data_IF_877453346342
#
_entry.id   IF_877453346342
#
_cell.length_a   1.000
_cell.length_b   1.000
_cell.length_c   1.000
_cell.angle_alpha   90.00
_cell.angle_beta   90.00
_cell.angle_gamma   90.00
#
_symmetry.space_group_name_H-M   'P 1'
#
loop_
_entity.id
_entity.type
_entity.pdbx_description
1 polymer ?
#
# COMPACT_ATOMS: atom_id res chain seq x y z
N UNK A 1 -7.42 -46.46 34.62
CA UNK A 1 -7.36 -47.81 35.16
C UNK A 1 -9.13 -48.70 35.31
N UNK A 2 -8.70 -49.87 34.81
CA UNK A 2 -10.03 -50.54 34.42
C UNK A 2 -9.82 -50.56 32.90
N UNK A 3 -10.90 -51.10 32.21
CA UNK A 3 -11.87 -51.34 32.69
C UNK A 3 -12.38 -52.84 33.74
N UNK A 4 -13.20 -52.33 34.81
CA UNK A 4 -13.06 -53.50 36.07
C UNK A 4 -14.45 -54.10 35.63
N UNK A 5 -15.11 -55.81 35.48
CA UNK A 5 -16.34 -56.81 35.18
C UNK A 5 -16.60 -56.09 36.73
N UNK A 6 -18.28 -56.31 36.42
CA UNK A 6 -19.04 -56.13 37.41
C UNK A 6 -18.55 -57.05 38.76
N UNK A 7 -18.09 -57.88 39.22
CA UNK A 7 -17.26 -58.57 39.79
C UNK A 7 -15.92 -57.96 40.54
N UNK A 8 -15.25 -56.78 39.78
CA UNK A 8 -14.31 -55.42 40.33
C UNK A 8 -13.10 -56.14 39.86
N UNK A 9 -12.98 -57.10 38.76
CA UNK A 9 -11.85 -57.52 38.07
C UNK A 9 -11.14 -56.21 37.11
N UNK A 10 -10.15 -56.02 37.11
CA UNK A 10 -9.06 -55.29 36.69
C UNK A 10 -9.23 -56.53 34.77
N UNK A 11 -9.84 -55.59 33.64
CA UNK A 11 -9.58 -56.70 32.67
C UNK A 11 -8.46 -55.64 31.39
N UNK A 12 -8.02 -54.85 32.36
CA UNK A 12 -6.31 -54.12 31.16
C UNK A 12 -5.88 -53.46 32.32
N UNK A 13 -4.48 -53.03 32.03
CA UNK A 13 -3.46 -52.65 32.72
C UNK A 13 -3.29 -50.87 32.85
N UNK A 14 -3.42 -50.64 34.28
CA UNK A 14 -4.04 -49.13 34.05
C UNK A 14 -2.90 -47.96 33.06
N UNK A 15 -3.48 -47.60 32.12
CA UNK A 15 -2.69 -46.44 31.31
C UNK A 15 -2.89 -45.10 31.87
N UNK A 16 -1.22 -44.82 31.71
CA UNK A 16 -0.62 -43.35 31.95
C UNK A 16 0.01 -42.65 30.60
N UNK A 17 -1.07 -41.52 30.38
CA UNK A 17 -0.76 -41.06 28.86
C UNK A 17 -1.33 -39.14 29.38
N UNK A 18 -1.15 -38.26 28.50
CA UNK A 18 -0.92 -36.97 28.17
C UNK A 18 -0.10 -36.25 27.73
N UNK A 19 0.03 -34.80 27.84
CA UNK A 19 0.59 -34.01 26.63
C UNK A 19 1.92 -34.14 27.27
N UNK A 20 2.37 -34.55 28.42
CA UNK A 20 3.57 -34.72 29.40
C UNK A 20 4.45 -35.37 29.50
N UNK A 21 4.05 -36.36 28.43
CA UNK A 21 4.86 -37.74 28.25
C UNK A 21 5.07 -38.11 27.12
N UNK A 22 6.43 -38.05 26.46
CA UNK A 22 6.81 -38.73 25.01
C UNK A 22 5.33 -39.38 24.19
N UNK A 23 5.59 -38.71 22.89
CA UNK A 23 4.38 -39.44 22.06
C UNK A 23 4.53 -40.49 21.76
N UNK A 24 5.95 -41.43 21.68
CA UNK A 24 5.98 -42.53 21.39
C UNK A 24 5.65 -43.44 22.82
N UNK A 25 5.46 -42.73 24.25
CA UNK A 25 4.22 -43.60 24.70
C UNK A 25 2.80 -43.62 24.74
N UNK A 26 2.32 -43.05 23.67
CA UNK A 26 1.32 -42.97 23.65
C UNK A 26 0.07 -44.41 23.07
N UNK A 27 -0.33 -44.66 24.50
CA UNK A 27 -1.09 -46.09 23.33
C UNK A 27 -1.70 -46.40 22.46
N UNK A 28 -2.34 -45.65 21.86
CA UNK A 28 -3.49 -45.28 20.64
C UNK A 28 -2.61 -44.46 19.48
N UNK A 29 -1.63 -43.88 19.92
CA UNK A 29 -0.13 -43.26 18.87
C UNK A 29 -1.46 -42.12 18.08
N UNK A 30 -2.24 -41.41 19.24
CA UNK A 30 -3.38 -40.38 19.05
C UNK A 30 -3.17 -39.20 19.61
N UNK A 31 -3.76 -37.96 18.39
CA UNK A 31 -3.26 -36.59 19.15
C UNK A 31 -4.41 -36.30 20.44
N UNK A 32 -5.46 -37.14 20.07
CA UNK A 32 -6.12 -37.43 21.71
C UNK A 32 -5.34 -38.05 22.84
N UNK A 33 -5.66 -38.33 24.06
CA UNK A 33 -5.56 -38.71 24.80
C UNK A 33 -6.57 -39.79 24.94
N UNK A 34 -6.41 -40.86 24.03
CA UNK A 34 -6.73 -42.41 23.72
C UNK A 34 -6.16 -43.51 23.86
N UNK A 35 -6.66 -44.69 24.34
CA UNK A 35 -6.32 -45.94 24.50
C UNK A 35 -7.28 -46.92 24.53
N UNK A 36 -7.03 -48.21 23.82
CA UNK A 36 -7.89 -49.15 23.79
C UNK A 36 -7.69 -49.92 24.36
N UNK A 37 -9.43 -50.73 24.66
CA UNK A 37 -9.01 -51.80 25.56
C UNK A 37 -10.33 -53.13 25.23
N UNK A 38 -10.58 -53.78 25.52
CA UNK A 38 -11.08 -54.62 25.07
C UNK A 38 -12.21 -55.28 25.98
N UNK A 39 -13.58 -55.51 25.79
CA UNK A 39 -14.46 -56.24 26.38
C UNK A 39 -15.00 -57.64 26.01
N UNK A 40 -14.94 -58.67 26.93
CA UNK A 40 -15.03 -59.91 26.92
C UNK A 40 -16.38 -60.26 26.31
N UNK A 41 -17.50 -59.73 26.91
CA UNK A 41 -19.14 -59.47 26.67
C UNK A 41 -19.88 -58.31 26.76
N UNK A 42 -20.82 -58.25 26.45
CA UNK A 42 -21.79 -57.59 26.65
C UNK A 42 -22.41 -57.42 28.00
N UNK A 43 -22.25 -56.36 28.98
CA UNK A 43 -22.26 -55.67 30.23
C UNK A 43 -21.80 -54.64 30.90
N UNK A 44 -22.24 -54.19 31.86
CA UNK A 44 -21.88 -53.37 32.37
C UNK A 44 -19.99 -52.82 33.07
N UNK A 45 -19.37 -52.43 32.84
CA UNK A 45 -17.74 -52.16 33.48
C UNK A 45 -17.39 -50.49 33.38
N UNK A 46 -16.68 -50.43 34.50
CA UNK A 46 -16.90 -49.31 35.23
C UNK A 46 -15.19 -49.38 34.72
N UNK A 47 -15.31 -48.11 34.70
CA UNK A 47 -13.53 -47.21 33.88
C UNK A 47 -13.28 -46.20 35.56
N UNK A 48 -12.42 -45.97 36.15
CA UNK A 48 -11.86 -44.87 36.38
C UNK A 48 -10.44 -44.22 36.34
N UNK A 49 -10.75 -43.05 35.92
CA UNK A 49 -9.20 -41.85 35.26
C UNK A 49 -9.30 -40.60 36.47
N UNK A 50 -8.23 -40.63 36.93
CA UNK A 50 -7.73 -39.50 37.36
C UNK A 50 -7.02 -38.38 36.14
N UNK A 51 -7.47 -37.34 36.20
CA UNK A 51 -6.62 -36.30 35.41
C UNK A 51 -5.77 -35.05 35.68
N UNK A 52 -4.85 -34.76 35.51
CA UNK A 52 -3.88 -33.57 36.36
C UNK A 52 -3.92 -32.61 35.08
N UNK A 53 -4.23 -31.58 35.68
CA UNK A 53 -4.33 -30.41 34.05
C UNK A 53 -3.51 -29.00 34.63
N UNK A 54 -2.92 -28.03 34.34
CA UNK A 54 -2.52 -27.24 34.37
C UNK A 54 -3.29 -25.94 33.80
N UNK A 55 -4.09 -26.32 32.41
CA UNK A 55 -5.03 -25.32 31.91
C UNK A 55 -6.49 -25.51 31.97
N UNK A 56 -6.68 -26.90 31.53
CA UNK A 56 -7.80 -27.29 31.54
C UNK A 56 -8.88 -27.81 32.26
N UNK A 57 -9.86 -27.28 32.59
CA UNK A 57 -11.14 -27.76 33.88
C UNK A 57 -12.11 -28.73 33.53
N UNK A 58 -12.42 -28.71 32.23
CA UNK A 58 -13.58 -29.56 31.54
C UNK A 58 -13.13 -30.78 30.29
N UNK A 59 -13.09 -31.72 30.95
CA UNK A 59 -12.90 -32.93 30.37
C UNK A 59 -14.20 -33.75 30.13
N UNK A 60 -14.53 -34.01 28.72
CA UNK A 60 -15.49 -34.91 27.96
C UNK A 60 -15.00 -36.72 27.57
N UNK A 61 -15.42 -37.37 28.90
CA UNK A 61 -14.61 -39.07 28.59
C UNK A 61 -15.69 -39.17 27.36
N UNK A 62 -15.30 -39.58 25.87
CA UNK A 62 -15.92 -40.58 25.58
C UNK A 62 -16.14 -41.96 25.55
N UNK A 63 -16.50 -43.24 25.03
CA UNK A 63 -16.15 -44.35 24.67
C UNK A 63 -16.44 -44.41 22.73
N UNK A 64 -16.10 -45.09 22.45
CA UNK A 64 -16.58 -45.15 20.99
C UNK A 64 -16.08 -46.40 20.49
N UNK A 65 -16.52 -46.86 19.18
CA UNK A 65 -16.32 -48.01 18.28
C UNK A 65 -14.84 -47.59 17.58
N UNK A 66 -14.33 -48.39 17.70
CA UNK A 66 -12.86 -48.74 16.56
C UNK A 66 -13.22 -47.92 15.49
N UNK A 67 -14.56 -48.45 14.58
CA UNK A 67 -14.57 -47.53 13.19
C UNK A 67 -14.69 -46.10 13.60
N UNK A 68 -15.42 -45.98 14.00
CA UNK A 68 -16.32 -44.74 14.12
C UNK A 68 -14.87 -43.97 15.03
N UNK A 69 -14.26 -44.52 16.10
CA UNK A 69 -13.15 -43.15 16.62
C UNK A 69 -12.23 -43.39 14.83
N UNK A 70 -12.13 -44.03 13.86
CA UNK A 70 -10.72 -43.71 13.27
C UNK A 70 -11.44 -43.12 12.23
N UNK A 71 -12.67 -43.07 11.93
CA UNK A 71 -13.21 -42.38 10.56
C UNK A 71 -13.76 -41.01 11.35
N UNK A 72 -14.08 -40.51 12.50
CA UNK A 72 -13.87 -39.12 13.33
C UNK A 72 -12.40 -38.66 13.14
N UNK A 73 -11.72 -39.36 13.86
CA UNK A 73 -10.41 -38.90 13.68
C UNK A 73 -9.80 -38.67 12.59
N UNK A 74 -9.71 -39.11 11.06
CA UNK A 74 -9.47 -39.10 9.74
C UNK A 74 -10.46 -37.68 9.19
N UNK A 75 -11.85 -37.47 9.49
CA UNK A 75 -12.43 -36.88 9.26
C UNK A 75 -11.78 -35.20 10.04
N UNK A 76 -11.60 -35.40 11.02
CA UNK A 76 -11.22 -34.53 12.12
C UNK A 76 -9.62 -33.84 11.64
N UNK A 77 -8.87 -35.16 10.98
CA UNK A 77 -7.48 -34.65 10.30
C UNK A 77 -7.54 -33.81 8.84
N UNK A 78 -8.76 -34.12 8.20
CA UNK A 78 -8.50 -33.68 6.99
C UNK A 78 -9.09 -32.45 7.21
N UNK A 79 -10.20 -32.02 7.93
CA UNK A 79 -10.20 -30.75 8.64
C UNK A 79 -9.35 -29.11 8.77
N UNK A 80 -8.72 -29.98 10.18
CA UNK A 80 -7.52 -29.68 10.27
C UNK A 80 -5.97 -29.28 9.48
N UNK A 81 -6.24 -30.19 8.33
CA UNK A 81 -5.16 -30.21 6.92
C UNK A 81 -5.25 -29.01 6.32
N UNK A 82 -6.46 -28.94 6.23
CA UNK A 82 -7.54 -27.70 5.28
C UNK A 82 -7.24 -26.23 5.83
N UNK A 83 -7.56 -26.55 7.32
CA UNK A 83 -7.03 -25.24 7.72
C UNK A 83 -5.46 -24.52 7.70
N UNK A 84 -4.92 -25.29 8.26
CA UNK A 84 -3.22 -25.17 8.36
C UNK A 84 -2.93 -25.33 6.87
N UNK A 85 -3.22 -25.54 5.76
CA UNK A 85 -2.94 -25.37 4.33
C UNK A 85 -3.28 -24.22 3.67
N UNK A 86 -4.41 -22.77 4.21
CA UNK A 86 -4.70 -22.27 4.52
C UNK A 86 -4.06 -21.16 5.16
N UNK A 87 -3.71 -21.33 6.41
CA UNK A 87 -2.89 -20.43 7.20
C UNK A 87 -1.51 -20.10 6.51
N UNK A 88 -1.05 -21.51 6.24
CA UNK A 88 0.33 -21.58 5.90
C UNK A 88 0.11 -20.71 4.22
N UNK A 89 -0.33 -21.09 3.73
CA UNK A 89 -0.71 -19.61 2.10
C UNK A 89 -0.65 -18.48 2.76
N UNK A 90 -1.44 -17.88 4.07
CA UNK A 90 -1.49 -16.88 4.25
C UNK A 90 0.16 -16.25 4.73
N UNK A 91 0.08 -17.21 5.52
CA UNK A 91 2.24 -16.88 5.58
C UNK A 91 3.00 -16.43 4.43
N UNK A 92 2.78 -17.55 3.54
CA UNK A 92 3.89 -17.22 1.80
C UNK A 92 3.16 -15.65 1.71
N UNK A 93 1.93 -15.88 1.55
CA UNK A 93 1.41 -14.33 1.13
C UNK A 93 1.82 -13.27 1.63
N UNK A 94 2.08 -13.15 3.10
CA UNK A 94 2.38 -11.81 3.64
C UNK A 94 3.64 -12.22 3.64
N UNK A 95 4.45 -12.96 3.36
CA UNK A 95 6.41 -12.95 3.36
C UNK A 95 6.32 -12.18 2.03
N UNK A 96 5.84 -12.61 0.94
CA UNK A 96 5.92 -11.97 -0.33
C UNK A 96 5.73 -10.76 -0.05
N UNK A 97 4.85 -10.26 0.48
CA UNK A 97 4.43 -8.75 0.75
C UNK A 97 5.33 -8.27 1.71
N UNK A 98 5.56 -8.65 2.50
CA UNK A 98 6.70 -8.04 3.21
C UNK A 98 7.74 -8.13 2.46
N UNK A 99 8.43 -8.68 1.57
CA UNK A 99 9.55 -8.23 0.76
C UNK A 99 9.44 -7.63 -0.61
N UNK A 100 8.29 -7.52 -0.82
CA UNK A 100 8.01 -6.51 -1.97
C UNK A 100 7.73 -5.04 -1.52
N UNK A 101 7.01 -4.62 -0.43
CA UNK A 101 6.67 -3.59 0.46
C UNK A 101 7.28 -2.98 1.30
N UNK A 102 8.37 -3.67 2.01
CA UNK A 102 9.28 -3.65 3.67
C UNK A 102 8.58 -3.32 4.35
N UNK A 103 7.45 -2.85 4.64
CA UNK A 103 6.81 -2.06 5.52
C UNK A 103 5.90 -3.25 6.91
N UNK A 104 6.75 -2.94 8.36
CA UNK A 104 6.39 -3.51 9.82
C UNK A 104 5.02 -4.74 9.38
N UNK A 105 4.29 -3.57 8.78
CA UNK A 105 2.49 -4.48 9.22
C UNK A 105 2.37 -5.76 8.44
N UNK A 106 3.60 -5.42 7.43
CA UNK A 106 3.27 -7.56 6.67
C UNK A 106 3.91 -8.16 7.57
N UNK A 107 4.83 -7.69 8.21
CA UNK A 107 5.53 -8.55 9.60
C UNK A 107 5.09 -8.84 11.01
N UNK A 108 3.86 -8.31 11.17
CA UNK A 108 3.24 -8.27 12.31
C UNK A 108 1.89 -9.00 11.62
N UNK A 109 0.96 -9.28 10.64
CA UNK A 109 0.67 -10.03 9.93
C UNK A 109 0.86 -11.83 9.98
N UNK A 110 2.40 -11.64 8.87
CA UNK A 110 2.86 -12.40 9.00
C UNK A 110 3.41 -13.49 10.54
N UNK A 111 3.72 -12.98 11.38
CA UNK A 111 4.14 -13.53 12.71
C UNK A 111 2.37 -13.59 13.36
N UNK A 112 1.57 -12.87 13.33
CA UNK A 112 0.34 -12.98 13.53
C UNK A 112 -0.37 -14.58 12.76
N UNK A 113 -0.12 -14.93 11.77
CA UNK A 113 -0.31 -16.09 10.87
C UNK A 113 0.63 -17.44 11.30
N UNK A 114 1.61 -16.95 11.50
CA UNK A 114 2.33 -18.41 11.82
C UNK A 114 2.31 -18.66 12.84
N UNK A 115 1.97 -17.51 14.39
CA UNK A 115 1.84 -18.08 15.30
C UNK A 115 0.15 -18.66 15.84
N UNK A 116 -0.50 -17.93 14.71
CA UNK A 116 -1.84 -18.77 14.52
C UNK A 116 -1.96 -20.27 14.26
N UNK A 117 -1.18 -20.46 13.31
CA UNK A 117 -0.75 -21.70 12.69
C UNK A 117 0.04 -22.85 13.92
N UNK A 118 1.05 -22.43 14.45
CA UNK A 118 1.48 -23.16 15.27
C UNK A 118 0.73 -23.14 16.92
N UNK A 119 -0.30 -22.16 16.81
CA UNK A 119 -0.70 -22.12 18.47
C UNK A 119 -2.25 -23.49 17.73
N UNK A 120 -2.70 -23.48 16.43
CA UNK A 120 -4.03 -24.62 16.24
C UNK A 120 -3.50 -26.10 15.94
N UNK A 121 -1.80 -26.05 15.85
CA UNK A 121 -1.29 -26.99 15.26
C UNK A 121 -0.61 -27.77 16.88
N UNK A 122 -0.62 -27.01 18.01
CA UNK A 122 -0.66 -27.19 19.33
C UNK A 122 -1.78 -27.62 20.19
N UNK A 123 -3.01 -26.62 19.48
CA UNK A 123 -4.02 -27.06 21.14
C UNK A 123 -4.83 -28.69 20.27
N UNK A 124 -4.43 -28.83 18.84
CA UNK A 124 -4.89 -30.42 18.03
C UNK A 124 -3.86 -31.82 18.20
N UNK A 125 -2.72 -31.26 19.12
CA UNK A 125 -1.96 -31.75 19.35
C UNK A 125 -0.88 -32.55 18.33
N UNK A 126 -0.91 -31.82 17.36
CA UNK A 126 0.35 -31.92 16.30
C UNK A 126 1.05 -31.39 16.29
N UNK A 127 1.77 -30.99 17.14
CA UNK A 127 3.06 -30.30 17.35
C UNK A 127 3.64 -31.04 18.16
N UNK A 128 2.85 -31.66 18.95
CA UNK A 128 4.06 -32.80 19.73
C UNK A 128 3.70 -34.21 19.21
N UNK A 129 3.37 -34.56 17.70
CA UNK A 129 3.55 -35.61 17.46
C UNK A 129 4.40 -35.60 15.75
N UNK A 130 4.83 -34.57 15.14
CA UNK A 130 5.66 -34.45 14.68
C UNK A 130 6.68 -33.62 14.56
N UNK A 131 6.63 -32.03 14.98
CA UNK A 131 7.77 -31.62 15.24
C UNK A 131 8.44 -31.67 16.57
N UNK A 132 7.72 -31.88 17.55
CA UNK A 132 8.99 -31.86 19.16
C UNK A 132 8.31 -33.15 19.80
N UNK A 133 7.63 -34.71 18.62
CA UNK A 133 7.96 -35.86 19.33
C UNK A 133 8.44 -36.39 20.95
N UNK A 134 10.02 -35.64 20.77
CA UNK A 134 10.67 -35.77 21.26
C UNK A 134 10.60 -34.85 22.76
N UNK A 135 9.97 -33.58 22.93
CA UNK A 135 10.03 -32.60 23.54
C UNK A 135 8.75 -32.46 24.54
N UNK A 136 8.44 -33.52 25.31
CA UNK A 136 6.82 -33.40 25.87
C UNK A 136 6.69 -31.99 27.06
N UNK A 137 8.36 -31.40 27.28
CA UNK A 137 7.35 -30.05 27.65
C UNK A 137 7.59 -28.99 27.16
N UNK A 138 7.90 -29.12 25.46
CA UNK A 138 7.20 -28.40 24.21
C UNK A 138 5.67 -27.80 24.76
N UNK A 139 5.18 -29.03 25.00
CA UNK A 139 3.22 -28.48 25.16
C UNK A 139 3.38 -27.44 26.04
N UNK A 140 3.56 -27.81 27.52
CA UNK A 140 3.67 -25.88 27.97
C UNK A 140 4.44 -24.96 27.55
N UNK A 141 5.18 -24.95 26.40
CA UNK A 141 5.41 -23.49 25.55
C UNK A 141 4.72 -23.00 24.76
N UNK A 142 3.73 -23.59 23.73
CA UNK A 142 2.50 -24.12 23.24
C UNK A 142 1.83 -23.27 23.64
N UNK A 143 1.24 -23.60 25.10
CA UNK A 143 -0.01 -23.44 25.70
C UNK A 143 0.67 -21.89 26.46
N UNK A 144 1.54 -21.38 27.07
CA UNK A 144 2.11 -20.75 27.70
C UNK A 144 2.67 -18.92 27.01
N UNK A 145 3.39 -19.50 26.04
CA UNK A 145 4.34 -18.33 24.72
C UNK A 145 3.41 -18.25 23.82
N UNK A 146 2.98 -19.06 23.24
CA UNK A 146 2.30 -19.00 21.66
C UNK A 146 1.06 -18.06 21.79
N UNK A 147 -0.13 -18.09 22.87
CA UNK A 147 -0.88 -17.17 23.13
C UNK A 147 -0.87 -15.79 23.31
N UNK A 148 0.36 -15.41 24.00
CA UNK A 148 0.37 -13.89 24.16
C UNK A 148 1.77 -13.40 23.00
N UNK A 149 2.15 -14.13 22.37
CA UNK A 149 3.25 -13.34 21.30
C UNK A 149 2.37 -13.40 20.45
N UNK A 150 0.76 -14.21 19.76
CA UNK A 150 0.18 -14.20 18.84
C UNK A 150 -0.71 -12.72 19.45
N UNK A 151 -1.44 -12.57 20.33
CA UNK A 151 -2.25 -12.08 20.81
C UNK A 151 -1.58 -10.35 20.70
N UNK A 152 -0.12 -9.76 20.90
CA UNK A 152 1.01 -8.87 20.74
C UNK A 152 1.01 -8.92 19.31
N UNK A 153 1.11 -9.59 18.61
CA UNK A 153 1.34 -9.43 17.41
C UNK A 153 -0.17 -9.22 16.27
N UNK A 154 -1.06 -9.38 16.90
CA UNK A 154 -2.30 -9.02 16.78
C UNK A 154 -2.92 -7.65 17.14
N UNK A 155 -2.67 -7.35 17.67
CA UNK A 155 -2.34 -5.92 18.53
C UNK A 155 -1.38 -4.80 17.38
N UNK A 156 -0.12 -5.60 17.51
CA UNK A 156 0.32 -4.09 16.45
C UNK A 156 0.38 -4.34 15.06
N UNK A 157 -0.06 -5.44 14.47
CA UNK A 157 -0.86 -5.68 13.52
C UNK A 157 -2.43 -4.58 13.00
N UNK A 158 -2.97 -4.58 14.41
CA UNK A 158 -4.48 -3.76 14.20
C UNK A 158 -3.94 -2.26 14.01
N UNK A 159 -3.01 -2.16 15.26
CA UNK A 159 -2.43 -0.57 15.44
C UNK A 159 -2.40 -0.20 14.50
N UNK A 160 -1.36 -0.90 13.55
CA UNK A 160 -0.62 -0.45 11.85
C UNK A 160 -1.57 -0.35 10.77
N UNK A 161 -2.72 -1.42 10.66
CA UNK A 161 -3.80 -1.21 9.51
C UNK A 161 -4.66 -0.19 9.89
N UNK A 162 -4.75 0.07 10.85
CA UNK A 162 -6.27 1.35 11.15
C UNK A 162 -5.14 2.24 11.54
N UNK A 163 -3.81 3.02 11.38
CA UNK A 163 -3.68 3.43 11.64
C UNK A 163 -3.59 4.74 13.22
N UNK A 164 -3.84 3.34 14.28
CA UNK A 164 -3.73 4.45 15.07
C UNK A 164 -3.26 6.05 15.58
N UNK A 165 -1.45 5.76 15.86
CA UNK A 165 -1.03 6.90 15.70
C UNK A 165 -1.48 8.23 15.36
N UNK A 166 -2.33 7.74 13.74
CA UNK A 166 -2.85 8.84 13.39
C UNK A 166 -4.21 9.77 13.66
N UNK A 167 -4.95 8.53 13.38
CA UNK A 167 -6.67 8.53 13.51
C UNK A 167 -7.33 8.57 15.12
N UNK A 168 -6.45 7.90 16.04
CA UNK A 168 -6.84 7.99 17.91
C UNK A 168 -5.66 7.74 18.35
N UNK A 169 -5.19 8.95 18.37
CA UNK A 169 -3.71 8.87 19.70
C UNK A 169 -3.43 8.11 20.29
N UNK A 170 -4.97 8.76 21.36
CA UNK A 170 -4.83 7.95 22.85
C UNK A 170 -5.28 6.62 23.09
N UNK A 171 -5.89 5.88 21.73
CA UNK A 171 -6.15 4.65 21.49
C UNK A 171 -4.46 4.21 21.64
N UNK A 172 -3.76 4.42 20.77
CA UNK A 172 -2.74 3.91 20.12
C UNK A 172 -2.06 3.94 21.59
N UNK A 173 -1.66 4.40 22.21
CA UNK A 173 -1.01 4.60 23.73
C UNK A 173 -1.85 3.60 24.39
N UNK A 174 -3.15 3.36 24.41
CA UNK A 174 -3.65 2.24 25.35
C UNK A 174 -2.98 0.53 24.63
N UNK A 175 -3.06 0.79 23.47
CA UNK A 175 -2.37 -0.40 22.81
C UNK A 175 -1.19 -0.68 23.08
N UNK A 176 -0.54 0.27 22.94
CA UNK A 176 1.34 0.45 23.42
C UNK A 176 1.10 -0.16 24.72
N UNK A 177 0.21 0.20 25.86
CA UNK A 177 0.12 -0.03 27.35
C UNK A 177 0.00 -1.36 27.19
N UNK A 178 -1.13 -1.69 26.61
CA UNK A 178 -1.40 -3.70 26.95
C UNK A 178 -0.25 -4.54 26.13
N UNK A 179 0.07 -3.87 24.71
CA UNK A 179 1.85 -4.93 24.76
C UNK A 179 2.52 -5.08 25.49
N UNK A 180 3.04 -3.79 26.40
CA UNK A 180 4.00 -4.03 27.43
C UNK A 180 3.52 -4.96 28.26
N UNK A 181 2.20 -4.47 28.92
CA UNK A 181 1.36 -5.66 29.69
C UNK A 181 1.65 -6.97 29.94
N UNK A 182 1.30 -7.23 28.46
CA UNK A 182 0.97 -8.79 28.01
C UNK A 182 3.03 -9.32 27.71
N UNK A 183 3.83 -8.45 27.21
CA UNK A 183 5.14 -8.93 27.20
C UNK A 183 5.66 -9.25 28.59
N UNK A 184 5.41 -7.91 29.82
CA UNK A 184 5.96 -7.89 31.28
C UNK A 184 5.04 -9.72 32.09
N UNK A 185 4.28 -10.01 31.56
CA UNK A 185 3.35 -11.16 32.16
C UNK A 185 3.41 -11.79 31.42
N UNK A 186 4.36 -12.68 30.30
CA UNK A 186 5.03 -13.47 29.45
C UNK A 186 5.77 -13.68 30.07
N UNK A 187 6.56 -12.81 30.48
CA UNK A 187 8.02 -12.87 31.41
C UNK A 187 7.82 -13.94 32.36
N UNK A 188 6.71 -12.79 33.18
CA UNK A 188 6.57 -13.32 34.43
C UNK A 188 6.16 -14.76 34.49
N UNK A 189 5.38 -15.40 33.61
CA UNK A 189 4.49 -16.41 33.60
C UNK A 189 5.64 -17.82 33.18
N UNK A 190 6.60 -17.55 32.83
CA UNK A 190 8.17 -18.08 32.10
C UNK A 190 9.02 -18.31 33.32
N UNK A 191 8.57 -17.14 34.56
CA UNK A 191 9.84 -16.80 35.74
C UNK A 191 8.89 -17.99 36.66
N UNK A 192 7.33 -18.24 36.93
CA UNK A 192 6.77 -18.67 38.09
C UNK A 192 5.72 -20.11 37.65
N UNK A 193 5.54 -20.70 38.48
CA UNK A 193 4.48 -22.23 38.10
C UNK A 193 3.00 -21.12 38.25
N UNK A 194 2.71 -20.75 37.38
CA UNK A 194 1.28 -20.08 37.46
C UNK A 194 0.58 -19.98 36.25
N UNK A 195 0.58 -20.70 35.26
CA UNK A 195 0.17 -21.13 33.62
C UNK A 195 -1.46 -20.53 33.74
N UNK A 196 -2.27 -21.12 34.73
CA UNK A 196 -3.19 -20.41 34.96
C UNK A 196 -3.78 -19.12 35.07
N UNK A 197 -2.89 -17.88 35.75
CA UNK A 197 -3.24 -16.60 35.47
C UNK A 197 -2.70 -16.24 34.59
N UNK A 198 -1.82 -16.43 34.02
CA UNK A 198 -1.23 -16.00 32.37
C UNK A 198 -2.53 -15.91 31.38
N UNK A 199 -2.69 -17.42 31.42
CA UNK A 199 -3.82 -18.01 30.12
C UNK A 199 -5.22 -16.83 30.30
N UNK A 200 -5.54 -16.54 32.01
CA UNK A 200 -6.63 -15.94 32.04
C UNK A 200 -6.34 -14.58 31.16
N UNK A 201 -5.35 -13.83 31.92
CA UNK A 201 -4.90 -12.47 31.76
C UNK A 201 -4.72 -12.45 29.75
N UNK A 202 -4.57 -13.59 29.10
CA UNK A 202 -4.12 -13.13 27.99
C UNK A 202 -5.73 -13.40 27.09
N UNK A 203 -6.66 -14.57 27.41
CA UNK A 203 -8.09 -14.37 27.26
C UNK A 203 -8.63 -12.93 27.50
N UNK A 204 -8.64 -12.10 28.86
CA UNK A 204 -9.07 -11.22 29.19
C UNK A 204 -8.40 -9.92 28.33
N UNK A 205 -7.37 -10.14 27.75
CA UNK A 205 -6.50 -8.84 27.59
C UNK A 205 -6.84 -9.34 25.94
N UNK A 206 -7.22 -9.91 25.41
CA UNK A 206 -7.70 -10.08 23.63
C UNK A 206 -9.09 -9.76 23.62
N UNK A 207 -9.77 -9.64 24.97
CA UNK A 207 -11.29 -9.11 25.09
C UNK A 207 -11.09 -7.68 24.67
N UNK A 208 -10.31 -6.99 25.58
CA UNK A 208 -10.13 -5.86 25.98
C UNK A 208 -9.68 -5.40 24.78
N UNK A 209 -8.87 -5.86 23.86
CA UNK A 209 -8.07 -5.45 22.47
C UNK A 209 -8.76 -5.54 21.61
N UNK A 210 -9.67 -6.60 21.53
CA UNK A 210 -10.97 -6.49 20.52
C UNK A 210 -11.89 -5.03 20.25
N UNK A 211 -12.33 -5.03 21.53
CA UNK A 211 -13.08 -3.75 22.02
C UNK A 211 -12.28 -2.21 21.24
N UNK A 212 -11.49 -2.20 22.27
CA UNK A 212 -9.88 -0.62 21.79
C UNK A 212 -10.04 -0.86 20.35
N UNK A 213 -9.36 -1.61 19.80
CA UNK A 213 -9.25 -2.16 17.97
C UNK A 213 -10.67 -1.65 17.55
N UNK A 214 -11.74 -2.35 17.75
CA UNK A 214 -13.07 -1.62 17.02
C UNK A 214 -13.07 -0.12 17.57
N UNK A 215 -13.44 -0.03 18.41
CA UNK A 215 -12.88 1.43 18.80
C UNK A 215 -12.46 2.37 17.85
N UNK A 216 -11.05 1.87 17.57
CA UNK A 216 -10.67 2.68 16.27
C UNK A 216 -10.74 2.69 15.21
N UNK A 217 -10.94 1.51 14.73
CA UNK A 217 -11.70 1.35 13.37
C UNK A 217 -13.18 1.99 13.27
N UNK A 218 -14.14 2.18 13.83
CA UNK A 218 -15.00 2.85 13.82
C UNK A 218 -14.78 4.39 13.93
N UNK A 219 -13.50 4.56 14.65
CA UNK A 219 -13.01 6.14 14.59
C UNK A 219 -12.18 6.48 13.20
N UNK A 220 -11.43 5.64 12.36
CA UNK A 220 -10.64 5.43 11.28
C UNK A 220 -12.13 5.44 9.84
N UNK A 221 -13.32 4.96 10.11
CA UNK A 221 -14.56 4.56 9.67
C UNK A 221 -14.87 6.08 9.22
N UNK A 222 -15.34 7.00 10.22
CA UNK A 222 -15.44 8.52 10.11
C UNK A 222 -14.54 9.03 9.46
N UNK A 223 -13.32 8.63 9.34
CA UNK A 223 -12.42 9.61 8.47
C UNK A 223 -12.38 9.07 7.36
N UNK A 224 -13.10 8.19 7.06
CA UNK A 224 -13.39 7.48 5.12
C UNK A 224 -12.44 6.96 5.26
N UNK A 225 -11.66 6.30 5.88
CA UNK A 225 -10.92 5.08 5.49
C UNK A 225 -11.40 3.79 5.51
N UNK A 226 -11.53 3.36 4.20
CA UNK A 226 -11.58 1.99 3.65
C UNK A 226 -11.51 0.88 4.20
N UNK A 227 -10.17 0.78 4.63
CA UNK A 227 -9.38 -0.26 4.98
C UNK A 227 -10.00 -0.35 6.61
N UNK A 228 -10.78 -0.44 7.21
CA UNK A 228 -11.44 -0.04 8.35
C UNK A 228 -12.19 -0.96 8.72
N UNK A 229 -13.00 -0.72 7.48
CA UNK A 229 -14.13 -1.62 7.16
C UNK A 229 -14.49 -3.02 7.53
N UNK A 230 -12.95 -3.55 6.52
CA UNK A 230 -12.64 -5.19 6.10
C UNK A 230 -11.83 -5.61 7.23
N UNK A 231 -11.33 -4.33 8.33
CA UNK A 231 -10.66 -4.72 9.70
C UNK A 231 -12.11 -5.35 10.33
N UNK A 232 -12.80 -4.04 10.86
CA UNK A 232 -13.85 -4.48 11.86
C UNK A 232 -15.03 -5.56 11.34
N UNK A 233 -14.99 -5.82 10.62
CA UNK A 233 -15.69 -7.27 10.09
C UNK A 233 -14.96 -8.45 10.09
N UNK A 234 -13.45 -8.69 10.26
CA UNK A 234 -12.74 -9.71 10.46
C UNK A 234 -12.69 -9.73 12.28
N UNK A 235 -12.63 -8.24 12.55
CA UNK A 235 -12.16 -7.99 14.67
C UNK A 235 -13.76 -8.55 14.92
N UNK A 236 -14.80 -8.08 14.64
CA UNK A 236 -16.55 -9.12 14.90
C UNK A 236 -16.29 -10.12 14.84
N UNK A 237 -15.45 -10.91 13.94
CA UNK A 237 -16.23 -12.74 13.86
C UNK A 237 -15.08 -13.02 15.07
N UNK A 238 -13.92 -12.48 14.89
CA UNK A 238 -12.93 -13.16 16.03
C UNK A 238 -13.67 -12.90 17.41
N UNK A 239 -14.31 -11.77 17.59
CA UNK A 239 -14.60 -11.69 18.78
C UNK A 239 -15.82 -12.65 19.85
N UNK A 240 -16.62 -12.74 18.54
CA UNK A 240 -17.80 -13.85 18.38
C UNK A 240 -17.26 -15.43 18.73
N UNK A 241 -15.97 -16.11 17.99
CA UNK A 241 -15.48 -16.77 18.15
C UNK A 241 -15.09 -16.84 20.06
N UNK A 242 -14.04 -15.78 20.17
CA UNK A 242 -13.66 -15.92 21.58
C UNK A 242 -14.36 -16.10 22.53
N UNK A 243 -15.51 -14.91 22.62
CA UNK A 243 -16.27 -14.78 23.28
C UNK A 243 -16.82 -16.09 24.17
N UNK A 244 -17.52 -17.38 22.59
CA UNK A 244 -17.99 -18.45 22.80
C UNK A 244 -16.80 -19.45 23.28
N UNK A 245 -15.73 -19.22 23.30
CA UNK A 245 -14.86 -20.01 24.21
C UNK A 245 -14.47 -19.61 25.24
N UNK A 246 -14.82 -18.33 25.83
CA UNK A 246 -13.95 -17.70 26.68
C UNK A 246 -15.18 -17.89 27.75
N UNK A 247 -16.71 -18.49 27.22
CA UNK A 247 -17.55 -18.41 28.21
C UNK A 247 -18.37 -19.66 28.64
N UNK A 248 -17.59 -20.89 27.84
CA UNK A 248 -17.52 -22.10 27.88
C UNK A 248 -15.89 -22.19 28.93
N UNK A 249 -15.17 -21.96 28.76
CA UNK A 249 -14.15 -21.25 29.43
C UNK A 249 -14.10 -21.38 31.14
N UNK A 250 -15.07 -20.42 31.34
CA UNK A 250 -15.17 -20.62 33.06
C UNK A 250 -16.50 -20.82 32.80
N UNK A 251 -17.23 -22.08 32.35
CA UNK A 251 -18.01 -22.53 32.85
C UNK A 251 -19.63 -22.20 33.04
N UNK A 252 -19.66 -21.37 31.97
CA UNK A 252 -21.22 -20.68 31.73
C UNK A 252 -22.41 -21.49 30.71
N UNK A 253 -21.07 -22.27 29.75
CA UNK A 253 -21.84 -23.11 29.18
C UNK A 253 -21.01 -24.34 28.92
N UNK A 254 -22.35 -25.44 28.18
CA UNK A 254 -21.56 -27.17 28.42
C UNK A 254 -20.38 -26.71 27.28
N UNK A 255 -19.02 -27.37 27.38
CA UNK A 255 -17.71 -27.87 26.05
C UNK A 255 -18.64 -28.60 25.48
N UNK A 256 -18.89 -28.25 24.04
CA UNK A 256 -19.27 -29.45 23.01
C UNK A 256 -18.12 -29.61 21.91
N UNK A 257 -17.91 -30.87 21.64
CA UNK A 257 -16.73 -31.21 20.48
C UNK A 257 -16.44 -29.87 19.82
N UNK A 258 -17.02 -29.64 19.03
CA UNK A 258 -17.55 -28.97 17.87
C UNK A 258 -16.68 -27.35 18.05
N UNK A 259 -17.00 -27.17 19.57
CA UNK A 259 -16.05 -25.83 19.54
C UNK A 259 -15.07 -25.54 19.10
N UNK A 260 -13.58 -26.46 19.08
CA UNK A 260 -12.50 -26.33 18.68
C UNK A 260 -12.63 -25.83 17.05
N UNK A 261 -13.42 -26.97 16.14
CA UNK A 261 -13.73 -26.57 14.79
C UNK A 261 -14.56 -24.92 14.42
N UNK A 262 -15.00 -24.57 15.19
CA UNK A 262 -16.09 -23.18 15.46
C UNK A 262 -14.35 -22.34 15.30
N UNK A 263 -13.69 -22.49 16.43
CA UNK A 263 -13.24 -21.53 16.53
C UNK A 263 -11.48 -21.80 15.36
N UNK A 264 -11.51 -22.82 15.20
CA UNK A 264 -10.52 -23.16 14.28
C UNK A 264 -10.52 -22.09 12.95
N UNK A 265 -12.06 -22.66 12.82
CA UNK A 265 -13.02 -21.50 11.60
C UNK A 265 -13.09 -20.18 11.39
N UNK A 266 -13.40 -19.96 12.27
CA UNK A 266 -13.57 -18.81 13.00
C UNK A 266 -11.88 -18.09 12.72
N UNK A 267 -10.94 -18.13 12.93
CA UNK A 267 -9.39 -18.06 13.09
C UNK A 267 -8.90 -17.89 11.49
N UNK A 268 -9.47 -18.98 10.86
CA UNK A 268 -8.55 -18.52 9.52
C UNK A 268 -9.70 -17.65 8.72
N UNK A 269 -11.42 -17.93 9.12
CA UNK A 269 -11.96 -16.68 8.17
C UNK A 269 -11.41 -15.39 8.32
N UNK A 270 -11.47 -15.21 9.84
CA UNK A 270 -10.78 -13.72 10.21
C UNK A 270 -9.38 -13.37 9.60
N UNK A 271 -8.51 -14.34 9.27
CA UNK A 271 -7.13 -13.78 8.54
C UNK A 271 -6.98 -13.82 7.22
N UNK A 272 -8.46 -14.79 6.40
CA UNK A 272 -8.51 -14.46 5.32
C UNK A 272 -8.99 -12.66 5.08
N UNK A 273 -10.15 -12.47 5.90
CA UNK A 273 -10.32 -11.20 5.98
C UNK A 273 -9.40 -10.34 6.17
N UNK A 274 -8.66 -10.03 7.13
CA UNK A 274 -7.32 -9.47 6.89
C UNK A 274 -6.25 -9.48 6.14
N UNK A 275 -6.13 -10.53 5.13
CA UNK A 275 -5.96 -10.26 3.82
C UNK A 275 -6.42 -10.07 2.97
N UNK A 276 -7.78 -9.53 2.87
CA UNK A 276 -8.34 -8.27 2.08
C UNK A 276 -8.53 -7.24 2.00
N UNK A 277 -8.52 -6.93 3.52
CA UNK A 277 -7.91 -5.65 4.09
C UNK A 277 -6.58 -5.37 3.71
N UNK A 278 -5.78 -5.92 4.24
CA UNK A 278 -4.40 -5.34 3.46
C UNK A 278 -4.17 -5.10 2.49
N UNK A 279 -4.86 -6.22 1.16
CA UNK A 279 -5.00 -5.99 -0.31
C UNK A 279 -5.58 -4.47 -0.77
N UNK A 280 -6.69 -4.27 0.36
CA UNK A 280 -7.51 -2.68 -0.04
C UNK A 280 -6.80 -1.60 0.10
N UNK A 281 -5.70 -1.61 1.05
CA UNK A 281 -4.91 -0.62 1.37
C UNK A 281 -3.82 -0.52 0.31
N UNK A 282 -3.31 -1.44 -0.24
CA UNK A 282 -2.31 -1.52 -1.36
C UNK A 282 -3.03 -0.50 -2.55
N UNK A 283 -4.44 -1.07 -2.83
CA UNK A 283 -4.94 -0.55 -3.93
C UNK A 283 -5.28 1.01 -3.72
N UNK A 284 -5.90 1.34 -1.78
CA UNK A 284 -5.67 2.83 -1.29
C UNK A 284 -4.24 3.48 -2.02
N UNK A 285 -3.01 3.32 -1.93
CA UNK A 285 -1.59 3.61 -1.67
C UNK A 285 -1.19 3.72 -3.30
N UNK A 286 -1.84 3.14 -4.24
CA UNK A 286 -1.48 2.62 -5.39
C UNK A 286 -2.25 4.16 -6.08
N UNK A 287 -4.22 4.55 -5.95
CA UNK A 287 -4.91 5.03 -6.36
C UNK A 287 -4.30 6.60 -5.73
N UNK A 288 -3.57 6.31 -4.70
CA UNK A 288 -3.18 8.09 -4.33
C UNK A 288 -1.79 8.43 -4.51
N UNK A 289 -1.15 7.12 -5.16
CA UNK A 289 0.21 7.89 -6.10
C UNK A 289 -0.02 8.25 -7.48
N UNK A 290 -0.74 7.35 -8.12
CA UNK A 290 -1.54 7.79 -9.20
C UNK A 290 -2.48 9.40 -9.59
N UNK A 291 -2.99 9.84 -8.71
CA UNK A 291 -3.62 10.87 -8.58
C UNK A 291 -2.29 12.10 -8.12
N UNK A 292 -1.73 11.52 -6.97
CA UNK A 292 -0.24 12.49 -7.28
C UNK A 292 0.18 13.01 -8.28
N UNK A 293 0.44 11.92 -9.01
CA UNK A 293 1.51 11.97 -10.53
C UNK A 293 0.55 13.08 -11.42
N UNK A 294 -0.25 12.53 -11.73
CA UNK A 294 -1.97 13.61 -12.39
C UNK A 294 -1.20 14.90 -12.18
N UNK A 295 -1.96 15.40 -11.09
CA UNK A 295 -1.58 16.63 -10.25
C UNK A 295 -0.50 17.25 -10.30
N UNK A 296 0.87 16.49 -10.50
CA UNK A 296 1.88 16.93 -10.60
C UNK A 296 2.38 17.67 -12.04
N UNK A 297 1.67 16.69 -13.15
CA UNK A 297 1.96 16.79 -14.57
C UNK A 297 1.13 18.33 -14.74
N UNK A 298 -0.15 18.29 -13.70
CA UNK A 298 -0.84 19.44 -14.19
C UNK A 298 -0.33 20.82 -13.68
N UNK A 299 0.33 20.83 -12.57
CA UNK A 299 1.51 22.01 -12.27
C UNK A 299 2.33 21.93 -13.21
N UNK A 300 3.35 21.22 -13.22
CA UNK A 300 3.85 21.21 -14.26
C UNK A 300 3.77 21.74 -15.43
N UNK A 301 2.39 21.68 -16.57
CA UNK A 301 1.39 22.17 -17.92
C UNK A 301 0.95 23.83 -17.37
N UNK A 302 0.86 24.05 -15.98
CA UNK A 302 0.40 25.46 -15.24
C UNK A 302 1.66 26.10 -15.35
N UNK A 303 3.22 25.58 -15.01
CA UNK A 303 3.80 26.04 -14.97
C UNK A 303 4.99 26.67 -16.18
N UNK A 304 4.23 26.00 -17.44
CA UNK A 304 5.04 26.06 -18.40
C UNK A 304 4.67 26.88 -19.58
N UNK A 305 3.24 27.78 -18.87
CA UNK A 305 2.55 29.00 -19.85
C UNK A 305 2.30 29.90 -19.35
N UNK A 306 2.53 31.35 -20.23
CA UNK A 306 2.39 32.46 -19.73
C UNK A 306 1.04 32.90 -19.89
N UNK A 307 0.61 33.53 -18.61
CA UNK A 307 -0.95 33.49 -17.93
C UNK A 307 -1.49 34.73 -18.64
N UNK A 308 -0.86 35.52 -19.28
CA UNK A 308 -1.58 36.68 -20.38
C UNK A 308 -1.88 36.08 -21.49
N UNK A 309 -0.86 35.56 -22.23
CA UNK A 309 -1.40 35.41 -23.76
C UNK A 309 -1.64 33.52 -24.13
N UNK A 310 -1.58 32.90 -23.02
CA UNK A 310 -1.52 31.27 -22.81
C UNK A 310 -0.55 30.66 -23.79
N UNK A 311 0.64 31.20 -24.33
CA UNK A 311 1.55 30.98 -25.30
C UNK A 311 2.39 30.18 -24.24
N UNK A 312 3.29 29.41 -24.41
CA UNK A 312 4.47 28.61 -23.57
C UNK A 312 5.20 29.58 -23.31
N UNK A 313 5.63 29.33 -21.82
CA UNK A 313 6.33 30.65 -20.71
C UNK A 313 7.93 29.92 -21.63
N UNK A 314 9.21 31.28 -21.14
CA UNK A 314 10.33 30.28 -20.92
C UNK A 314 10.74 28.69 -20.92
N UNK A 315 9.58 28.31 -19.45
CA UNK A 315 9.91 26.81 -19.27
C UNK A 315 9.48 26.03 -20.14
N UNK A 316 8.67 26.17 -20.92
CA UNK A 316 7.40 25.57 -21.61
C UNK A 316 8.44 25.34 -23.08
N UNK A 317 9.27 26.28 -23.34
CA UNK A 317 10.49 26.51 -24.43
C UNK A 317 11.17 25.58 -24.47
N UNK A 318 11.99 25.89 -23.13
CA UNK A 318 12.89 25.09 -22.38
C UNK A 318 12.78 23.55 -22.64
N UNK A 319 11.84 23.10 -21.88
CA UNK A 319 10.90 21.88 -21.91
C UNK A 319 11.25 21.24 -23.35
N UNK A 320 10.44 21.80 -24.73
CA UNK A 320 10.39 21.35 -25.88
C UNK A 320 11.34 21.21 -26.68
N UNK A 321 12.48 22.19 -26.65
CA UNK A 321 13.61 22.13 -27.16
C UNK A 321 14.68 21.42 -26.82
N UNK A 322 14.71 21.14 -25.28
CA UNK A 322 15.03 20.05 -24.52
C UNK A 322 14.88 18.72 -25.22
N UNK A 323 13.93 18.39 -25.19
CA UNK A 323 13.33 17.19 -25.52
C UNK A 323 13.46 16.81 -27.32
N UNK A 324 13.46 18.32 -28.14
CA UNK A 324 14.32 18.16 -29.05
C UNK A 324 15.54 17.40 -29.03
N UNK A 325 16.23 18.58 -28.70
CA UNK A 325 17.98 18.25 -28.74
C UNK A 325 18.41 16.85 -27.96
N UNK A 326 17.53 16.47 -26.91
CA UNK A 326 18.13 14.86 -26.45
C UNK A 326 18.12 13.91 -27.44
N UNK A 327 16.69 14.10 -28.09
CA UNK A 327 16.59 13.09 -29.00
C UNK A 327 17.13 13.46 -30.28
N UNK A 328 17.89 14.41 -30.23
CA UNK A 328 18.68 14.67 -31.71
C UNK A 328 17.69 14.84 -32.76
N UNK A 329 16.69 15.41 -32.42
CA UNK A 329 15.69 16.43 -34.03
C UNK A 329 15.97 17.46 -34.31
N UNK A 330 15.99 17.64 -35.44
CA UNK A 330 15.85 19.13 -36.02
C UNK A 330 15.51 20.05 -35.64
N UNK A 331 16.25 21.09 -35.60
CA UNK A 331 14.40 22.21 -35.16
C UNK A 331 15.36 24.00 -35.45
N UNK A 332 14.48 24.54 -35.82
CA UNK A 332 14.49 26.08 -36.07
C UNK A 332 14.04 26.64 -35.02
N UNK A 333 14.89 27.59 -34.46
CA UNK A 333 14.19 28.83 -33.11
C UNK A 333 14.28 29.91 -33.76
N UNK A 334 13.25 30.82 -33.92
CA UNK A 334 12.91 32.08 -34.36
C UNK A 334 12.94 32.89 -32.84
N UNK A 335 13.94 33.79 -32.73
CA UNK A 335 13.59 34.72 -31.88
C UNK A 335 13.15 36.05 -31.96
N UNK A 336 12.36 36.64 -31.58
CA UNK A 336 11.28 37.73 -32.25
C UNK A 336 10.91 39.24 -30.84
N UNK A 337 10.65 40.07 -31.43
CA UNK A 337 10.97 41.38 -30.70
C UNK A 337 9.73 42.04 -31.25
N UNK A 338 8.83 42.89 -30.53
CA UNK A 338 7.67 43.43 -30.91
C UNK A 338 8.69 45.51 -31.38
N UNK A 339 8.94 45.81 -32.69
CA UNK A 339 9.70 46.79 -32.32
C UNK A 339 8.41 47.97 -32.29
N UNK A 340 8.71 49.36 -31.50
CA UNK A 340 8.08 50.01 -30.83
C UNK A 340 6.37 49.58 -29.92
N UNK A 341 6.62 48.79 -29.47
CA UNK A 341 5.99 47.98 -28.94
C UNK A 341 5.86 49.26 -27.36
N UNK A 342 7.14 49.51 -26.99
CA UNK A 342 7.43 50.79 -25.77
C UNK A 342 6.05 51.83 -25.80
N UNK A 343 6.51 52.39 -26.91
CA UNK A 343 5.48 53.62 -27.37
C UNK A 343 4.19 53.31 -27.59
N UNK A 344 3.33 51.86 -27.32
CA UNK A 344 2.25 51.52 -27.28
C UNK A 344 1.93 51.65 -25.84
N UNK A 345 2.98 51.35 -24.99
CA UNK A 345 2.55 51.08 -23.67
C UNK A 345 2.82 52.83 -23.59
N UNK A 346 3.31 53.26 -23.51
CA UNK A 346 3.67 54.52 -23.02
C UNK A 346 2.74 55.70 -23.39
N UNK A 347 2.08 55.45 -24.72
CA UNK A 347 0.90 56.68 -25.48
C UNK A 347 -0.42 55.78 -24.83
N UNK A 348 -0.99 54.49 -24.48
CA UNK A 348 -2.11 54.07 -24.64
C UNK A 348 -2.08 53.39 -23.57
N UNK A 349 -1.51 53.16 -22.45
CA UNK A 349 -1.56 52.31 -21.02
C UNK A 349 -1.04 50.75 -21.12
N UNK A 350 -0.76 50.30 -20.47
CA UNK A 350 -0.61 48.98 -20.33
C UNK A 350 -1.70 47.95 -20.77
N UNK A 351 -3.03 48.05 -20.06
CA UNK A 351 -4.14 47.42 -21.12
C UNK A 351 -3.93 47.47 -22.69
N UNK A 352 -3.44 48.11 -23.10
CA UNK A 352 -3.45 48.25 -24.68
C UNK A 352 -2.33 47.25 -25.29
N UNK A 353 -1.14 47.44 -24.55
CA UNK A 353 -0.18 46.31 -24.74
C UNK A 353 -0.29 44.94 -24.25
N UNK A 354 -1.27 44.68 -23.13
CA UNK A 354 -1.64 43.25 -22.85
C UNK A 354 -2.33 43.23 -24.37
N UNK A 355 -3.71 43.67 -24.98
CA UNK A 355 -4.05 43.25 -26.08
C UNK A 355 -3.17 42.75 -26.62
N UNK A 356 -2.51 43.85 -27.87
CA UNK A 356 -1.51 43.91 -28.46
C UNK A 356 -0.66 42.22 -28.23
N UNK A 357 0.18 42.34 -26.96
CA UNK A 357 0.50 40.51 -27.07
C UNK A 357 -0.11 39.43 -27.18
N UNK A 358 -1.50 39.38 -26.64
CA UNK A 358 -2.60 38.48 -27.04
C UNK A 358 -2.78 38.61 -28.54
N UNK A 359 -3.09 39.50 -28.97
CA UNK A 359 -3.41 39.35 -30.78
C UNK A 359 -1.97 38.78 -31.37
N UNK A 360 -0.44 39.66 -30.67
CA UNK A 360 0.63 38.83 -31.54
C UNK A 360 0.84 37.07 -31.24
N UNK A 361 0.50 36.66 -30.35
CA UNK A 361 0.16 35.13 -29.97
C UNK A 361 -0.55 34.85 -30.99
N UNK A 362 -2.39 35.12 -30.70
CA UNK A 362 -2.81 34.46 -31.99
C UNK A 362 -2.03 34.82 -33.54
N UNK A 363 -1.71 35.69 -33.96
CA UNK A 363 -1.40 35.59 -35.21
C UNK A 363 0.04 34.84 -35.59
N UNK A 364 0.84 34.57 -34.45
CA UNK A 364 1.65 33.77 -34.66
C UNK A 364 1.24 32.23 -34.67
N UNK A 365 0.78 31.89 -33.78
CA UNK A 365 -0.54 30.43 -33.80
C UNK A 365 -1.11 30.11 -35.31
N UNK A 366 -1.78 31.09 -35.89
CA UNK A 366 -2.25 31.35 -37.14
C UNK A 366 -1.20 31.01 -38.06
N UNK A 367 -0.11 31.07 -38.37
CA UNK A 367 0.91 30.94 -38.87
C UNK A 367 1.46 29.13 -38.60
N UNK A 368 1.69 28.89 -37.88
CA UNK A 368 2.47 27.40 -37.55
C UNK A 368 1.05 26.22 -37.31
N UNK A 369 1.97 25.01 -37.49
CA UNK A 369 1.54 23.71 -37.73
C UNK A 369 1.21 23.03 -36.35
N UNK A 370 0.43 22.44 -35.81
CA UNK A 370 0.37 21.69 -34.83
C UNK A 370 1.35 21.15 -33.75
N UNK A 371 2.74 20.62 -34.95
CA UNK A 371 3.78 20.27 -33.65
C UNK A 371 4.66 21.69 -34.05
N UNK A 372 4.71 22.99 -33.67
CA UNK A 372 5.42 24.06 -34.16
C UNK A 372 4.95 24.45 -32.75
N UNK A 373 5.25 25.65 -31.90
CA UNK A 373 5.14 25.92 -30.35
C UNK A 373 5.82 27.79 -31.06
N UNK A 374 4.78 28.25 -30.14
CA UNK A 374 5.38 29.63 -29.81
C UNK A 374 5.20 29.63 -28.42
N UNK A 375 6.28 30.47 -28.11
CA UNK A 375 6.75 31.04 -26.51
C UNK A 375 7.16 32.38 -26.31
N UNK A 376 6.23 32.93 -25.25
CA UNK A 376 6.73 34.48 -25.00
C UNK A 376 7.59 34.33 -23.74
N UNK A 377 8.86 35.03 -23.98
CA UNK A 377 9.91 35.18 -23.34
C UNK A 377 10.28 35.96 -21.94
N UNK A 378 8.96 37.20 -22.18
CA UNK A 378 9.37 38.09 -21.42
C UNK A 378 8.80 39.64 -22.15
N UNK A 379 8.59 40.58 -21.57
CA UNK A 379 7.69 41.71 -22.34
C UNK A 379 7.07 41.61 -23.15
N UNK A 380 7.97 42.22 -24.37
CA UNK A 380 7.61 42.25 -25.72
C UNK A 380 8.40 40.95 -26.65
N UNK A 381 8.96 39.94 -25.82
CA UNK A 381 10.20 39.33 -26.53
C UNK A 381 9.22 37.59 -26.82
N UNK A 382 9.47 37.02 -28.02
CA UNK A 382 8.77 35.74 -28.21
C UNK A 382 9.65 35.11 -29.08
N UNK A 383 9.59 33.45 -28.62
CA UNK A 383 10.36 32.71 -29.22
C UNK A 383 9.14 31.99 -30.44
N UNK A 384 9.35 31.40 -31.23
CA UNK A 384 8.94 29.95 -32.12
C UNK A 384 9.83 28.88 -32.46
N UNK A 385 9.72 27.66 -32.22
CA UNK A 385 10.39 26.65 -32.30
C UNK A 385 9.53 25.97 -33.61
N UNK A 386 10.20 25.57 -34.66
CA UNK A 386 10.03 25.01 -35.97
C UNK A 386 10.30 23.86 -35.64
N UNK A 387 9.34 22.71 -35.64
CA UNK A 387 10.02 20.98 -35.88
C UNK A 387 10.65 20.89 -37.33
N UNK A 388 11.43 20.25 -37.54
CA UNK A 388 12.13 19.15 -38.69
C UNK A 388 13.19 20.14 -39.28
N UNK A 389 13.32 20.99 -38.90
CA UNK A 389 14.60 22.40 -39.48
C UNK A 389 14.25 22.41 -41.56
N UNK A 390 12.93 23.14 -41.27
CA UNK A 390 12.48 23.29 -42.82
C UNK A 390 13.71 23.95 -43.75
N UNK A 391 13.64 23.55 -45.03
CA UNK A 391 14.54 24.67 -45.65
C UNK A 391 14.64 26.40 -45.30
N UNK A 392 16.08 26.87 -45.30
CA UNK A 392 16.30 28.08 -45.53
C UNK A 392 14.88 28.89 -45.77
N UNK A 393 14.78 29.12 -47.21
CA UNK A 393 13.69 29.80 -47.99
C UNK A 393 12.17 29.73 -47.80
N UNK A 394 11.84 28.77 -47.27
CA UNK A 394 10.85 28.14 -46.73
C UNK A 394 10.70 28.69 -45.02
N UNK A 395 11.62 28.92 -44.15
CA UNK A 395 11.90 29.29 -42.94
C UNK A 395 12.22 31.38 -43.01
N UNK A 396 12.83 31.67 -44.29
CA UNK A 396 12.70 32.99 -44.74
C UNK A 396 11.32 33.43 -44.89
N UNK A 397 10.88 32.66 -45.58
CA UNK A 397 9.22 32.56 -45.98
C UNK A 397 8.12 32.92 -44.92
N UNK A 398 8.14 31.91 -43.62
CA UNK A 398 7.09 32.08 -42.57
C UNK A 398 7.86 33.04 -41.90
N UNK A 399 9.21 33.51 -41.60
CA UNK A 399 9.30 34.45 -41.19
C UNK A 399 8.81 36.22 -41.72
N UNK A 400 8.62 36.33 -43.31
CA UNK A 400 8.18 37.57 -43.48
C UNK A 400 6.40 37.37 -43.20
N UNK A 401 5.99 36.66 -43.35
CA UNK A 401 4.60 36.46 -43.30
C UNK A 401 3.81 36.74 -41.96
N UNK A 402 5.03 36.16 -40.62
CA UNK A 402 4.54 36.41 -39.31
C UNK A 402 5.14 38.06 -38.80
N UNK A 403 6.17 38.48 -39.33
CA UNK A 403 6.64 40.25 -39.33
C UNK A 403 5.27 41.34 -40.13
N UNK A 404 4.73 40.52 -41.80
CA UNK A 404 3.59 41.11 -42.17
C UNK A 404 2.10 41.20 -41.55
N UNK A 405 1.93 39.75 -41.11
CA UNK A 405 0.88 39.98 -39.91
C UNK A 405 0.86 40.73 -38.36
N UNK A 406 1.90 40.55 -37.98
CA UNK A 406 2.16 41.16 -36.71
C UNK A 406 1.91 42.64 -37.21
N UNK A 407 2.58 43.44 -38.25
CA UNK A 407 2.22 44.32 -38.80
C UNK A 407 0.73 45.19 -39.01
N UNK A 408 -0.43 44.32 -39.36
CA UNK A 408 -1.49 44.83 -39.07
C UNK A 408 -1.54 45.45 -37.97
N UNK A 409 -2.82 46.37 -37.93
CA UNK A 409 -3.53 46.79 -36.75
C UNK A 409 -4.00 46.01 -36.24
N UNK A 410 -4.29 46.47 -34.70
CA UNK A 410 -4.72 46.28 -33.82
C UNK A 410 -5.88 47.14 -33.13
N UNK A 411 -6.67 46.76 -33.22
CA UNK A 411 -8.24 47.71 -32.67
C UNK A 411 -8.01 47.27 -31.02
N UNK A 412 -7.60 48.83 -30.36
CA UNK A 412 -7.57 48.91 -28.76
C UNK A 412 -8.97 50.36 -28.69
N UNK A 413 -9.54 49.95 -28.47
CA UNK A 413 -10.89 51.18 -27.62
C UNK A 413 -11.26 52.27 -29.05
N UNK A 414 -11.43 51.27 -30.48
CA UNK A 414 -11.58 52.48 -31.49
C UNK A 414 -10.15 52.82 -32.01
N UNK A 415 -9.06 52.85 -31.40
CA UNK A 415 -7.93 53.02 -31.93
C UNK A 415 -7.31 52.04 -33.00
N UNK A 416 -6.20 52.27 -33.99
CA UNK A 416 -5.53 50.96 -34.61
C UNK A 416 -3.82 51.35 -34.33
N UNK A 417 -3.83 50.32 -33.16
CA UNK A 417 -2.27 50.37 -33.13
C UNK A 417 -1.86 49.46 -33.77
N UNK A 418 -0.61 50.15 -34.38
CA UNK A 418 0.35 49.54 -35.36
C UNK A 418 1.61 48.87 -34.40
N UNK A 419 2.55 47.55 -34.55
CA UNK A 419 3.97 47.50 -34.60
C UNK A 419 4.47 46.87 -34.93
N UNK A 420 5.95 46.89 -35.34
CA UNK A 420 6.58 46.25 -36.01
C UNK A 420 6.90 44.88 -35.43
N UNK A 421 8.02 44.04 -36.51
CA UNK A 421 8.59 42.85 -35.42
C UNK A 421 10.03 42.49 -36.15
N UNK A 422 10.94 42.35 -35.30
CA UNK A 422 12.47 42.10 -35.88
C UNK A 422 12.28 40.69 -35.00
N UNK A 423 12.93 39.54 -36.05
CA UNK A 423 13.27 38.26 -36.16
C UNK A 423 14.79 38.12 -36.27
N UNK A 424 15.09 36.82 -35.47
CA UNK A 424 16.35 36.47 -35.28
C UNK A 424 16.23 34.80 -35.46
N UNK A 425 16.80 34.13 -36.68
CA UNK A 425 16.98 32.89 -36.92
C UNK A 425 18.36 32.09 -36.61
N UNK A 426 17.81 30.80 -35.66
CA UNK A 426 19.25 29.85 -35.38
C UNK A 426 18.32 28.36 -35.87
N UNK A 427 19.37 27.67 -36.35
CA UNK A 427 19.02 26.22 -36.76
C UNK A 427 19.96 25.26 -35.88
N UNK A 428 18.79 24.51 -35.39
CA UNK A 428 19.84 23.16 -34.21
C UNK A 428 19.64 22.03 -35.25
N UNK A 429 21.23 21.58 -35.51
CA UNK A 429 22.32 21.53 -34.44
C UNK A 429 23.06 22.38 -35.09
N UNK A 430 23.24 23.23 -36.30
CA UNK A 430 24.12 23.78 -36.81
C UNK A 430 24.70 25.45 -36.18
N UNK A 431 23.39 26.17 -35.62
CA UNK A 431 24.21 27.60 -34.32
C UNK A 431 24.04 27.03 -33.45
N UNK A 432 23.73 25.95 -32.85
CA UNK A 432 24.33 25.82 -31.50
C UNK A 432 23.43 23.94 -31.28
N UNK A 433 23.99 23.46 -30.09
CA UNK A 433 24.06 22.32 -29.48
C UNK A 433 22.70 22.24 -28.43
N UNK A 434 23.38 23.93 -27.96
CA UNK A 434 22.37 23.68 -26.63
C UNK A 434 21.05 25.10 -26.48
N UNK A 435 19.76 25.04 -25.95
CA UNK A 435 19.22 25.91 -26.11
C UNK A 435 19.76 27.72 -25.71
N UNK A 436 20.46 27.20 -25.43
CA UNK A 436 21.49 28.57 -24.47
C UNK A 436 22.39 28.95 -25.33
N UNK A 437 23.07 28.33 -26.86
CA UNK A 437 23.49 28.49 -27.71
C UNK A 437 22.93 29.36 -28.86
N UNK A 438 21.30 28.35 -28.91
CA UNK A 438 20.70 28.26 -30.03
C UNK A 438 19.74 30.22 -29.94
N UNK A 439 19.44 30.58 -28.46
CA UNK A 439 18.92 32.01 -28.10
C UNK A 439 19.78 32.81 -28.24
N UNK A 440 21.45 32.81 -28.29
CA UNK A 440 22.63 33.59 -27.94
C UNK A 440 22.58 33.79 -29.58
N UNK A 441 22.35 32.80 -30.64
CA UNK A 441 22.71 33.09 -31.97
C UNK A 441 21.49 33.84 -32.36
N UNK A 442 20.21 33.42 -32.27
CA UNK A 442 19.21 34.21 -32.81
C UNK A 442 19.28 35.56 -32.14
N UNK A 443 19.24 35.95 -31.17
CA UNK A 443 19.81 37.07 -30.77
C UNK A 443 20.59 38.23 -31.34
N UNK A 444 21.72 37.40 -31.80
CA UNK A 444 22.42 38.04 -31.93
C UNK A 444 22.21 38.20 -33.76
N UNK A 445 21.36 37.87 -34.24
CA UNK A 445 20.78 37.74 -35.39
C UNK A 445 19.49 38.73 -35.92
N UNK A 446 18.65 38.67 -34.50
CA UNK A 446 18.13 39.90 -34.48
C UNK A 446 18.28 41.30 -34.48
N UNK A 447 19.40 41.11 -33.26
CA UNK A 447 19.91 42.57 -32.98
C UNK A 447 20.75 43.32 -34.56
N UNK A 448 21.26 42.06 -35.49
CA UNK A 448 21.70 42.57 -36.41
C UNK A 448 20.74 43.14 -37.19
N UNK A 449 19.51 42.71 -37.21
CA UNK A 449 18.46 42.88 -38.04
C UNK A 449 17.78 44.14 -37.86
N UNK A 450 18.31 44.95 -36.61
CA UNK A 450 16.96 46.06 -36.10
C UNK A 450 18.38 47.06 -36.12
N UNK A 451 19.17 47.22 -36.45
CA UNK A 451 20.47 47.89 -36.75
C UNK A 451 20.03 48.44 -38.51
N UNK A 452 19.87 47.35 -39.42
CA UNK A 452 19.27 47.90 -40.53
C UNK A 452 18.98 48.87 -40.67
N UNK A 453 19.06 50.11 -41.95
CA UNK A 453 18.49 51.29 -42.18
C UNK A 453 16.92 50.77 -42.20
N UNK A 454 16.22 51.76 -41.98
CA UNK A 454 14.36 51.66 -42.63
C UNK A 454 14.70 51.16 -44.42
N UNK A 455 13.43 50.01 -44.09
CA UNK A 455 13.69 49.44 -45.46
C UNK A 455 14.34 47.90 -45.02
N UNK A 456 15.30 47.42 -44.68
CA UNK A 456 15.82 46.51 -45.07
C UNK A 456 14.82 45.30 -43.79
N UNK A 457 15.49 44.09 -44.61
CA UNK A 457 14.61 42.63 -44.06
C UNK A 457 14.67 42.57 -43.20
N UNK A 458 13.19 42.14 -42.35
CA UNK A 458 12.65 42.22 -40.86
C UNK A 458 13.15 40.72 -40.10
N UNK A 459 14.46 39.97 -40.84
CA UNK A 459 14.59 38.83 -40.14
C UNK A 459 16.27 38.71 -40.31
N UNK A 460 17.29 38.13 -39.58
CA UNK A 460 18.08 37.79 -40.04
C UNK A 460 18.47 36.04 -39.35
N UNK A 461 19.26 35.39 -40.48
CA UNK A 461 19.67 33.93 -40.26
C UNK A 461 20.79 34.21 -39.54
N UNK A 462 21.58 33.72 -38.47
CA UNK A 462 22.60 33.63 -37.01
C UNK A 462 23.99 33.10 -38.02
N UNK A 463 23.86 32.29 -38.89
CA UNK A 463 24.55 31.63 -40.09
C UNK A 463 25.22 32.76 -41.05
N UNK A 464 24.32 33.95 -41.36
CA UNK A 464 24.76 34.85 -41.92
C UNK A 464 26.06 35.94 -41.27
N UNK A 465 25.96 36.43 -39.72
CA UNK A 465 26.92 37.02 -38.94
C UNK A 465 28.11 35.90 -38.28
N UNK A 466 28.41 34.50 -38.91
CA UNK A 466 29.91 33.91 -38.91
C UNK A 466 30.28 34.23 -40.30
N UNK A 467 30.09 34.51 -41.02
CA UNK A 467 30.70 34.96 -42.49
C UNK A 467 31.65 35.98 -42.80
N UNK A 468 30.94 37.06 -41.78
CA UNK A 468 31.70 38.23 -41.68
C UNK A 468 32.42 38.43 -40.96
#
# INVERSE_FOLDING_TARGET
YGPYDAQGKALAEPVVTGMRHPWSTRPAGSEQMAWRFKLPDAGVYTVYFRVESTFARFYAASVWDLADYLQATQDKRMFDGVCYGLLLGLVVFSTVMLLVFRESIYAWYLVSCAGALLALAGFNGHTLRYPFAHWPEAAGFFYSVAPPLWAISKLMFGRSLLRLSHFAPRLDKVVLAMVAALALATVYGLLGSHPLWLFRLVQASVMASTVVLTAGAVMAMRRRYWPAVLYSAGVTLLLIGICAIVVASWGWVAWTPQQMDMTQTVLVAESIVFAAAMASRVRLLRNSEEALTVRTQELVEALGTDALTGAANRAGLASRAGAAIQESRPFALLLLDLDGFKGVNDTHGHAAGDVVLATMVQRLRAQLRAEDMVARLGGDEFAVLIAGAPPRDVIAAMARRMAASAAEPVMFEGRALTVGMSLGIASHPVDGVTLADLLRAADSAMYACKRRPAGGECYAFASELRVG
#
